data_IF_522526247408
#
_entry.id   IF_522526247408
#
_cell.length_a   1.000
_cell.length_b   1.000
_cell.length_c   1.000
_cell.angle_alpha   90.00
_cell.angle_beta   90.00
_cell.angle_gamma   90.00
#
_symmetry.space_group_name_H-M   'P 1'
#
loop_
_entity.id
_entity.type
_entity.pdbx_description
1 polymer ?
#
# COMPACT_ATOMS: atom_id res chain seq x y z
N UNK A 1 0.31 -17.08 16.27
CA UNK A 1 0.98 -16.20 15.88
C UNK A 1 0.91 -14.72 17.05
N UNK A 2 1.48 -14.42 17.96
CA UNK A 2 1.26 -12.72 18.71
C UNK A 2 1.49 -11.78 17.84
N UNK A 3 0.85 -10.65 18.37
CA UNK A 3 1.35 -9.20 17.86
C UNK A 3 2.83 -8.87 17.98
N UNK A 4 3.94 -9.46 18.74
CA UNK A 4 5.11 -9.19 18.79
C UNK A 4 5.93 -10.31 18.48
N UNK A 5 5.52 -10.66 17.90
CA UNK A 5 5.86 -11.86 16.75
C UNK A 5 5.50 -11.21 15.23
N UNK A 6 4.43 -10.92 15.00
CA UNK A 6 4.15 -10.59 14.00
C UNK A 6 4.76 -9.49 13.29
N UNK A 7 5.40 -8.47 14.55
CA UNK A 7 5.99 -7.01 14.16
C UNK A 7 7.43 -7.63 14.58
N UNK A 8 7.97 -8.27 14.49
CA UNK A 8 9.38 -8.67 14.15
C UNK A 8 9.08 -9.34 12.84
N UNK A 9 8.28 -10.16 12.43
CA UNK A 9 8.61 -10.69 11.02
C UNK A 9 8.87 -9.63 10.08
N UNK A 10 7.41 -8.33 10.32
CA UNK A 10 7.41 -7.48 9.17
C UNK A 10 8.47 -6.45 9.17
N UNK A 11 9.45 -6.06 10.74
CA UNK A 11 10.36 -5.48 10.42
C UNK A 11 11.41 -6.05 9.60
N UNK A 12 11.36 -7.07 9.67
CA UNK A 12 12.52 -8.29 8.47
C UNK A 12 12.23 -7.93 6.72
N UNK A 13 10.52 -8.82 7.43
CA UNK A 13 10.09 -9.30 5.55
C UNK A 13 10.17 -7.32 4.65
N UNK A 14 9.57 -6.15 5.24
CA UNK A 14 9.20 -5.26 4.73
C UNK A 14 10.42 -4.41 4.60
N UNK A 15 11.72 -4.44 5.28
CA UNK A 15 12.94 -3.87 5.10
C UNK A 15 14.03 -4.30 3.93
N UNK A 16 13.13 -5.77 3.50
CA UNK A 16 14.29 -6.39 2.40
C UNK A 16 13.03 -6.14 1.27
N UNK A 17 11.82 -5.67 1.66
CA UNK A 17 11.13 -5.33 0.06
C UNK A 17 9.99 -6.74 -0.30
N UNK A 18 10.34 -7.64 0.92
CA UNK A 18 9.41 -8.79 0.68
C UNK A 18 7.90 -8.61 0.81
N UNK A 19 7.40 -9.45 -0.36
CA UNK A 19 5.51 -9.22 -0.31
C UNK A 19 5.08 -10.29 0.79
N UNK A 20 4.26 -9.85 1.56
CA UNK A 20 3.66 -10.60 3.08
C UNK A 20 2.35 -10.97 2.59
N UNK A 21 1.71 -12.07 3.26
CA UNK A 21 0.29 -11.98 3.49
C UNK A 21 0.06 -12.51 4.90
N UNK A 22 -0.90 -11.24 5.42
CA UNK A 22 -1.03 -11.37 6.79
C UNK A 22 -2.61 -12.10 7.32
N UNK A 23 -2.60 -13.49 7.45
CA UNK A 23 -4.00 -13.65 8.19
C UNK A 23 -4.77 -13.81 9.27
N UNK A 24 -5.45 -13.07 9.41
CA UNK A 24 -6.17 -13.32 10.82
C UNK A 24 -7.92 -12.89 10.90
N UNK A 25 -8.44 -12.88 12.38
CA UNK A 25 -9.91 -12.69 11.66
C UNK A 25 -9.56 -10.47 11.74
N UNK A 26 -11.04 -10.48 11.05
CA UNK A 26 -11.45 -8.90 11.40
C UNK A 26 -11.22 -8.44 12.46
N UNK A 27 -10.53 -7.10 12.86
CA UNK A 27 -10.56 -6.18 14.54
C UNK A 27 -9.35 -6.74 15.22
N UNK A 28 -8.34 -7.34 14.70
CA UNK A 28 -7.22 -8.15 16.03
C UNK A 28 -5.85 -6.73 15.75
N UNK A 29 -6.19 -6.05 15.15
CA UNK A 29 -5.37 -4.74 14.97
C UNK A 29 -4.15 -5.32 13.54
N UNK A 30 -4.40 -6.01 12.83
CA UNK A 30 -3.49 -5.95 11.96
C UNK A 30 -2.47 -4.45 11.27
N UNK A 31 -3.60 -3.74 11.12
CA UNK A 31 -3.59 -2.86 10.35
C UNK A 31 -2.46 -1.93 10.89
N UNK A 32 -3.27 -1.74 12.47
CA UNK A 32 -2.27 -0.99 13.39
C UNK A 32 -0.96 -1.11 13.72
N UNK A 33 -0.54 -2.63 13.83
CA UNK A 33 0.58 -3.23 13.74
C UNK A 33 1.42 -2.82 12.25
N UNK A 34 1.00 -2.91 10.87
CA UNK A 34 1.62 -2.25 9.86
C UNK A 34 1.76 -0.91 9.82
N UNK A 35 1.00 -0.21 10.46
CA UNK A 35 1.39 1.32 10.58
C UNK A 35 2.40 1.91 11.65
N UNK A 36 2.44 1.03 12.84
CA UNK A 36 3.61 1.17 13.60
C UNK A 36 4.78 0.47 12.98
N UNK A 37 4.82 -0.84 12.31
CA UNK A 37 5.94 -1.08 11.66
C UNK A 37 6.49 0.10 10.30
N UNK A 38 5.84 0.53 9.25
CA UNK A 38 6.24 1.67 8.55
C UNK A 38 6.50 3.26 8.96
N UNK A 39 6.30 3.36 10.21
CA UNK A 39 6.37 3.72 11.08
C UNK A 39 7.72 4.04 11.45
N UNK A 40 8.11 3.41 12.10
CA UNK A 40 9.27 2.72 12.60
C UNK A 40 10.32 2.57 11.41
N UNK A 41 10.07 1.90 10.16
CA UNK A 41 11.06 1.95 9.05
C UNK A 41 10.99 3.42 8.01
N UNK A 42 10.12 4.20 8.64
CA UNK A 42 10.30 5.66 8.02
C UNK A 42 9.68 5.59 6.40
N UNK A 43 8.65 4.57 6.15
CA UNK A 43 8.10 4.50 4.73
C UNK A 43 6.49 5.18 5.12
N UNK A 44 6.23 4.94 3.72
CA UNK A 44 4.92 5.77 3.43
C UNK A 44 3.89 4.83 3.58
N UNK A 45 2.47 5.15 4.59
CA UNK A 45 1.41 3.86 4.25
C UNK A 45 -0.01 4.41 3.45
N UNK A 46 0.31 3.10 2.29
CA UNK A 46 -0.73 3.20 1.93
C UNK A 46 -1.16 2.21 2.21
N UNK A 47 -2.97 2.43 2.55
CA UNK A 47 -4.23 1.46 3.03
C UNK A 47 -5.09 1.67 2.04
N UNK A 48 -5.42 0.67 1.26
CA UNK A 48 -6.42 0.53 0.43
C UNK A 48 -7.24 -0.67 0.78
N UNK A 49 -8.76 -0.36 0.14
CA UNK A 49 -9.23 -1.28 0.68
C UNK A 49 -10.04 -1.71 -0.61
N UNK A 50 -9.69 -2.81 -1.71
CA UNK A 50 -10.03 -2.90 -2.74
C UNK A 50 -11.42 -3.16 -3.12
N UNK A 51 -12.33 -4.30 -1.83
CA UNK A 51 -13.26 -4.65 -1.93
C UNK A 51 -14.11 -3.19 -2.25
N UNK A 52 -14.04 -2.29 -1.90
CA UNK A 52 -15.41 -1.07 -1.94
C UNK A 52 -14.63 0.22 -2.85
N UNK A 53 -13.36 -0.01 -3.61
CA UNK A 53 -12.89 0.42 -5.00
C UNK A 53 -13.37 0.01 -5.92
N UNK A 54 -13.11 0.80 -6.75
CA UNK A 54 -13.54 0.75 -7.89
C UNK A 54 -13.10 -0.35 -9.22
N UNK A 55 -13.05 -1.13 -9.66
CA UNK A 55 -12.20 -2.03 -10.37
C UNK A 55 -11.22 -1.37 -11.64
N UNK A 56 -11.45 -0.62 -11.36
CA UNK A 56 -10.92 0.73 -12.73
C UNK A 56 -10.13 1.94 -11.78
N UNK A 57 -9.99 1.83 -10.67
CA UNK A 57 -9.40 2.96 -10.33
C UNK A 57 -7.56 2.89 -10.47
N UNK A 58 -7.05 1.70 -10.44
CA UNK A 58 -6.07 1.20 -10.98
C UNK A 58 -5.56 1.24 -12.43
N UNK A 59 -6.46 1.33 -13.45
CA UNK A 59 -6.44 1.41 -14.85
C UNK A 59 -6.31 3.45 -15.52
N UNK A 60 -6.52 3.86 -14.32
CA UNK A 60 -6.14 5.69 -14.50
C UNK A 60 -7.17 5.90 -15.51
N UNK A 61 -7.29 7.63 -15.94
CA UNK A 61 -8.69 7.49 -17.23
C UNK A 61 -7.57 8.05 -18.49
N UNK A 62 -8.32 7.98 -19.34
CA UNK A 62 -7.72 8.50 -20.60
C UNK A 62 -7.93 9.88 -20.86
N UNK A 63 -7.06 10.33 -21.20
CA UNK A 63 -6.97 12.09 -21.13
C UNK A 63 -6.20 12.65 -22.66
N UNK A 64 -6.51 13.52 -23.04
CA UNK A 64 -5.66 14.40 -24.18
C UNK A 64 -4.63 15.26 -23.37
N UNK A 65 -3.71 15.37 -23.50
CA UNK A 65 -2.42 15.60 -23.00
C UNK A 65 -1.57 16.12 -24.72
N UNK A 66 -1.20 17.55 -24.50
CA UNK A 66 -0.55 17.90 -25.93
C UNK A 66 -1.24 16.94 -27.05
N UNK A 67 -2.21 17.03 -27.43
CA UNK A 67 -2.81 16.38 -28.39
C UNK A 67 -2.88 15.16 -28.79
N UNK A 68 -2.88 14.24 -27.54
CA UNK A 68 -2.17 12.39 -27.32
C UNK A 68 -3.06 12.00 -26.58
N UNK A 69 -3.79 11.02 -26.93
CA UNK A 69 -4.17 10.33 -26.11
C UNK A 69 -3.62 9.52 -25.11
N UNK A 70 -2.91 9.99 -23.81
CA UNK A 70 -2.24 9.94 -22.58
C UNK A 70 -2.91 9.32 -21.37
N UNK A 71 -2.56 8.04 -20.66
CA UNK A 71 -2.80 7.46 -19.32
C UNK A 71 -2.77 9.18 -18.05
N UNK A 72 -3.93 9.15 -17.68
CA UNK A 72 -3.48 9.99 -15.96
C UNK A 72 -3.95 8.80 -15.28
N UNK A 73 -2.80 8.70 -14.58
CA UNK A 73 -3.30 8.19 -12.97
C UNK A 73 -3.83 9.07 -12.14
N UNK A 74 -4.96 8.33 -11.21
CA UNK A 74 -5.19 9.45 -9.90
C UNK A 74 -5.47 8.45 -8.91
N UNK A 75 -5.61 9.13 -7.77
CA UNK A 75 -5.70 8.60 -6.59
C UNK A 75 -4.84 8.22 -5.90
N UNK A 76 -4.89 6.79 -5.39
CA UNK A 76 -3.74 6.01 -4.75
C UNK A 76 -2.70 5.71 -5.74
N UNK A 77 -3.20 5.01 -7.21
CA UNK A 77 -2.18 4.95 -8.51
C UNK A 77 -1.62 5.83 -8.45
N UNK A 78 -1.93 7.36 -8.57
CA UNK A 78 -1.23 8.32 -8.56
C UNK A 78 0.22 8.33 -7.66
N UNK A 79 -0.54 8.08 -6.39
CA UNK A 79 0.52 8.02 -5.19
C UNK A 79 1.42 7.06 -4.95
N UNK A 80 1.21 5.76 -5.68
CA UNK A 80 2.19 4.55 -6.12
C UNK A 80 3.21 5.19 -6.60
N UNK A 81 2.79 5.77 -8.30
CA UNK A 81 3.47 5.85 -8.79
C UNK A 81 4.64 6.88 -8.82
N UNK A 82 3.83 8.38 -8.36
CA UNK A 82 4.75 9.23 -7.83
C UNK A 82 5.39 9.22 -5.99
N UNK A 83 5.72 7.70 -5.78
CA UNK A 83 6.34 7.47 -4.47
C UNK A 83 7.57 7.73 -4.72
N UNK A 84 8.41 8.76 -3.61
CA UNK A 84 9.78 9.19 -3.35
C UNK A 84 10.72 8.47 -2.25
N UNK A 85 9.44 7.81 -1.47
CA UNK A 85 10.20 6.88 -0.05
C UNK A 85 9.22 6.03 -0.03
N UNK A 86 10.01 4.56 0.29
CA UNK A 86 9.59 3.16 0.25
C UNK A 86 8.22 3.31 0.91
N UNK A 87 6.98 2.66 0.21
CA UNK A 87 6.01 2.61 0.47
C UNK A 87 4.90 0.99 0.91
#
# INVERSE_FOLDING_TARGET
MSPKQLKSILLVAMSNGMPVLIKGAPGVGKSDIVARVAKELKMELILSHPVVSDPTDYKGLPGIVDGKAEFLPFGDLRQLMEAKKPT
#
